data_IF_479995839402
#
_entry.id   IF_479995839402
#
_cell.length_a   1.000
_cell.length_b   1.000
_cell.length_c   1.000
_cell.angle_alpha   90.00
_cell.angle_beta   90.00
_cell.angle_gamma   90.00
#
_symmetry.space_group_name_H-M   'P 1'
#
loop_
_entity.id
_entity.type
_entity.pdbx_description
1 polymer ?
#
# COMPACT_ATOMS: atom_id res chain seq x y z
N UNK A 1 18.07 17.14 22.82
CA UNK A 1 16.89 17.09 21.89
C UNK A 1 15.56 15.96 22.58
N UNK A 2 14.69 16.03 22.91
CA UNK A 2 13.89 15.33 23.07
C UNK A 2 12.85 14.49 21.86
N UNK A 3 12.90 13.48 22.11
CA UNK A 3 12.08 12.11 20.63
C UNK A 3 11.01 11.12 21.56
N UNK A 4 10.73 11.91 21.94
CA UNK A 4 9.37 11.13 22.75
C UNK A 4 8.37 11.39 22.05
N UNK A 5 7.91 10.61 21.31
CA UNK A 5 6.79 10.20 20.60
C UNK A 5 5.48 10.57 21.38
N UNK A 6 4.60 11.67 21.20
CA UNK A 6 3.57 11.99 21.74
C UNK A 6 2.58 10.21 21.98
N UNK A 7 1.36 10.20 22.76
CA UNK A 7 0.96 9.24 22.86
C UNK A 7 0.09 8.61 22.15
N UNK A 8 -0.84 9.72 21.32
CA UNK A 8 -1.35 10.05 20.56
C UNK A 8 -1.42 9.03 18.82
N UNK A 9 0.44 9.67 18.69
CA UNK A 9 0.36 8.93 17.66
C UNK A 9 1.38 7.84 18.07
N UNK A 10 1.82 7.54 19.06
CA UNK A 10 2.27 6.07 18.95
C UNK A 10 0.77 5.40 19.05
N UNK A 11 0.09 5.49 19.44
CA UNK A 11 -1.43 4.74 19.01
C UNK A 11 -1.99 4.47 17.86
N UNK A 12 -1.53 5.69 16.88
CA UNK A 12 -2.55 5.97 15.64
C UNK A 12 -1.31 4.71 14.85
N UNK A 13 0.07 4.75 15.13
CA UNK A 13 0.97 3.83 14.55
C UNK A 13 0.86 2.66 14.72
N UNK A 14 0.51 2.18 15.62
CA UNK A 14 -0.47 0.81 16.12
C UNK A 14 -1.11 0.51 15.35
N UNK A 15 -2.08 1.44 15.26
CA UNK A 15 -3.61 1.24 14.72
C UNK A 15 -3.03 1.03 12.97
N UNK A 16 -2.25 1.11 12.36
CA UNK A 16 -1.75 1.51 10.91
C UNK A 16 -1.02 -0.26 10.61
N UNK A 17 -0.01 -0.31 11.69
CA UNK A 17 0.50 -1.43 11.84
C UNK A 17 -0.24 -2.79 11.86
N UNK A 18 -1.28 -2.59 12.71
CA UNK A 18 -2.60 -3.62 12.49
C UNK A 18 -3.50 -3.51 11.45
N UNK A 19 -3.55 -2.36 10.88
CA UNK A 19 -4.02 -2.50 9.68
C UNK A 19 -3.35 -3.16 8.70
N UNK A 20 -2.22 -2.48 8.17
CA UNK A 20 -0.92 -3.30 7.43
C UNK A 20 -1.11 -4.70 7.26
N UNK A 21 -0.81 -5.57 8.22
CA UNK A 21 -0.95 -6.56 8.62
C UNK A 21 -2.33 -7.45 8.12
N UNK A 22 -3.14 -7.15 8.98
CA UNK A 22 -4.59 -7.49 8.34
C UNK A 22 -4.82 -7.51 7.17
N UNK A 23 -4.53 -6.20 6.44
CA UNK A 23 -5.70 -6.04 5.53
C UNK A 23 -4.58 -5.55 4.17
N UNK A 24 -3.26 -5.08 3.84
CA UNK A 24 -2.19 -4.50 3.06
C UNK A 24 -2.10 -5.66 2.77
N UNK A 25 -0.91 -6.28 4.08
CA UNK A 25 -0.18 -7.54 3.76
C UNK A 25 -0.69 -8.92 2.92
N UNK A 26 -1.92 -9.34 3.31
CA UNK A 26 -2.34 -10.48 2.48
C UNK A 26 -3.01 -9.79 1.20
N UNK A 27 -3.28 -8.55 1.13
CA UNK A 27 -3.23 -7.81 -0.67
C UNK A 27 -2.06 -7.62 -1.19
N UNK A 28 -1.09 -7.38 -0.68
CA UNK A 28 0.54 -7.74 -1.27
C UNK A 28 1.14 -9.30 -1.70
N UNK A 29 0.36 -10.23 -0.90
CA UNK A 29 0.71 -11.89 -0.89
C UNK A 29 -0.50 -12.17 -2.45
N UNK A 30 -1.28 -11.57 -2.55
CA UNK A 30 -2.53 -12.36 -3.40
C UNK A 30 -1.67 -12.06 -4.83
N UNK A 31 -2.14 -12.86 -5.84
CA UNK A 31 -2.65 -13.08 -7.29
C UNK A 31 -1.30 -12.36 -7.74
N UNK A 32 0.11 -12.71 -7.03
CA UNK A 32 1.33 -12.29 -7.46
C UNK A 32 1.91 -10.59 -7.56
N UNK A 33 0.54 -9.95 -6.49
CA UNK A 33 0.79 -8.29 -5.95
C UNK A 33 2.19 -7.96 -5.56
N UNK A 34 3.05 -9.28 -5.29
CA UNK A 34 3.99 -9.06 -4.20
C UNK A 34 5.34 -8.59 -5.59
N UNK A 35 5.54 -8.87 -7.04
CA UNK A 35 5.85 -8.68 -8.26
C UNK A 35 5.93 -7.04 -8.17
N UNK A 36 5.03 -6.17 -7.61
CA UNK A 36 5.35 -4.60 -7.85
C UNK A 36 5.83 -3.76 -6.60
N UNK A 37 6.45 -4.69 -5.46
CA UNK A 37 7.03 -4.17 -4.21
C UNK A 37 8.12 -4.54 -4.30
N UNK A 38 8.31 -5.86 -5.24
CA UNK A 38 9.79 -6.07 -5.35
C UNK A 38 11.04 -5.43 -6.04
N UNK A 39 11.69 -4.23 -5.28
CA UNK A 39 12.61 -3.03 -6.19
C UNK A 39 13.51 -3.78 -7.33
N UNK A 40 13.70 -5.03 -7.30
CA UNK A 40 14.69 -5.22 -8.84
C UNK A 40 13.76 -5.49 -9.99
N UNK A 41 12.75 -5.44 -9.51
CA UNK A 41 10.93 -5.66 -10.79
C UNK A 41 10.50 -4.24 -10.87
N UNK A 42 10.90 -3.20 -10.32
CA UNK A 42 10.37 -2.03 -10.37
C UNK A 42 9.71 -1.83 -11.90
N UNK A 43 10.67 -2.28 -13.31
CA UNK A 43 9.96 -2.43 -14.58
C UNK A 43 8.35 -2.99 -15.00
N UNK A 44 7.59 -3.78 -13.32
CA UNK A 44 6.90 -4.46 -13.30
C UNK A 44 5.54 -3.60 -13.28
N UNK A 45 5.47 -2.06 -12.84
CA UNK A 45 4.62 -1.26 -12.43
C UNK A 45 4.83 -0.43 -14.13
N UNK A 46 5.50 -0.23 -14.85
CA UNK A 46 5.61 0.20 -16.05
C UNK A 46 5.10 -0.73 -17.41
N UNK A 47 4.15 -0.56 -18.28
CA UNK A 47 3.39 -0.72 -19.42
C UNK A 47 4.02 -0.20 -20.59
N UNK A 48 5.41 -1.05 -21.09
CA UNK A 48 6.08 -0.59 -21.81
C UNK A 48 5.65 -0.44 -23.58
N UNK A 49 4.49 -1.55 -23.63
CA UNK A 49 3.84 -1.33 -25.19
C UNK A 49 2.71 -0.91 -25.09
N UNK A 50 2.38 0.52 -23.99
CA UNK A 50 2.07 1.28 -24.29
C UNK A 50 2.78 2.29 -23.35
N UNK A 51 3.45 3.20 -23.81
CA UNK A 51 3.88 4.60 -24.06
C UNK A 51 4.94 4.40 -22.45
N UNK A 52 4.83 3.39 -21.97
CA UNK A 52 5.36 2.90 -20.70
C UNK A 52 4.16 3.60 -19.71
N UNK A 53 3.00 3.89 -20.22
CA UNK A 53 2.14 4.03 -19.05
C UNK A 53 1.90 2.98 -17.28
N UNK A 54 1.36 3.25 -16.19
CA UNK A 54 1.33 2.40 -15.23
C UNK A 54 0.63 1.33 -15.82
N UNK A 55 0.93 0.11 -15.14
CA UNK A 55 -0.12 -1.05 -15.62
C UNK A 55 -1.38 -0.92 -14.92
N UNK A 56 -2.22 -1.93 -15.47
CA UNK A 56 -3.81 -1.48 -15.64
C UNK A 56 -3.67 -2.15 -13.70
N UNK A 57 -3.01 -3.55 -14.17
CA UNK A 57 -3.50 -4.37 -12.44
C UNK A 57 -2.35 -3.30 -11.27
N UNK A 58 -1.01 -2.73 -11.69
CA UNK A 58 -0.69 -1.75 -10.53
C UNK A 58 -2.06 -0.75 -9.74
N UNK A 59 -3.09 -0.44 -11.12
CA UNK A 59 -3.77 1.05 -10.65
C UNK A 59 -4.73 0.18 -9.80
N UNK A 60 -4.99 -0.84 -10.10
CA UNK A 60 -6.29 -1.58 -9.79
C UNK A 60 -5.75 -2.32 -8.73
N UNK A 61 -4.57 -2.43 -8.30
CA UNK A 61 -4.21 -2.50 -6.68
C UNK A 61 -3.85 -1.47 -5.71
N UNK A 62 -3.39 -0.46 -6.12
CA UNK A 62 -3.15 0.75 -5.64
C UNK A 62 -4.61 1.56 -5.36
N UNK A 63 -6.05 0.97 -5.92
CA UNK A 63 -7.10 1.44 -5.93
C UNK A 63 -8.24 0.91 -5.06
N UNK A 64 -7.58 -0.56 -4.97
CA UNK A 64 -7.87 -1.60 -3.87
C UNK A 64 -7.44 -0.86 -2.16
N UNK A 65 -5.89 -0.67 -2.26
CA UNK A 65 -5.85 -0.50 -1.18
C UNK A 65 -6.35 0.88 -0.88
N UNK A 66 -6.43 1.75 -1.53
CA UNK A 66 -7.29 3.07 -1.11
C UNK A 66 -8.52 2.59 -0.49
N UNK A 67 -9.47 2.02 -1.39
CA UNK A 67 -10.58 1.78 -0.63
C UNK A 67 -10.26 0.62 1.01
N UNK A 68 -9.47 -0.14 1.08
CA UNK A 68 -9.34 -0.68 2.35
C UNK A 68 -8.89 0.44 3.42
N UNK A 69 -8.01 1.16 3.10
CA UNK A 69 -7.46 2.60 3.95
C UNK A 69 -8.70 3.78 4.06
N UNK A 70 -9.95 3.86 3.38
CA UNK A 70 -10.90 4.73 3.57
C UNK A 70 -11.41 3.68 4.44
N UNK A 71 -12.29 2.77 4.10
CA UNK A 71 -13.16 1.80 4.99
C UNK A 71 -12.65 1.72 6.30
N UNK A 72 -11.10 1.33 6.78
CA UNK A 72 -10.47 1.58 7.81
C UNK A 72 -10.32 2.51 8.55
N UNK A 73 -11.04 4.29 7.88
CA UNK A 73 -10.98 5.71 8.50
C UNK A 73 -8.97 6.50 8.07
N UNK A 74 -8.26 5.39 7.78
CA UNK A 74 -7.37 6.20 7.43
C UNK A 74 -7.32 6.83 6.30
N UNK A 75 -8.01 6.90 5.61
CA UNK A 75 -8.02 7.88 4.04
C UNK A 75 -9.65 8.02 4.22
N UNK A 76 -9.63 9.68 3.54
CA UNK A 76 -11.18 9.76 3.13
C UNK A 76 -11.21 10.14 1.51
N UNK A 77 -11.49 9.67 0.98
CA UNK A 77 -12.03 9.36 -0.62
C UNK A 77 -12.80 10.09 -1.09
#
# INVERSE_FOLDING_TARGET
MDFRIPPNVKELLGQLDDFIEREIKPLENQDDNIRFFDHRREHARTDWDRDGLPRHEWEALLREMRRRADKAGFLRL
#
